data_IF_441721813401
#
_entry.id   IF_441721813401
#
_cell.length_a   1.000
_cell.length_b   1.000
_cell.length_c   1.000
_cell.angle_alpha   90.00
_cell.angle_beta   90.00
_cell.angle_gamma   90.00
#
_symmetry.space_group_name_H-M   'P 1'
#
loop_
_entity.id
_entity.type
_entity.pdbx_description
1 polymer ?
#
# COMPACT_ATOMS: atom_id res chain seq x y z
N UNK A 1 -23.95 -34.68 -12.35
CA UNK A 1 -25.47 -36.14 -11.51
C UNK A 1 -23.76 -36.45 -11.13
N UNK A 2 -23.70 -36.93 -9.94
CA UNK A 2 -22.36 -38.13 -9.49
C UNK A 2 -22.86 -39.39 -9.49
N UNK A 3 -22.70 -39.85 -10.92
CA UNK A 3 -22.74 -41.31 -11.47
C UNK A 3 -24.25 -42.05 -11.23
N UNK A 4 -24.97 -41.81 -9.86
CA UNK A 4 -25.90 -42.25 -9.63
C UNK A 4 -27.13 -42.65 -10.69
N UNK A 5 -27.23 -41.95 -11.87
CA UNK A 5 -28.32 -42.43 -12.72
C UNK A 5 -27.81 -42.99 -13.39
N UNK A 6 -26.76 -44.02 -13.71
CA UNK A 6 -26.42 -44.99 -14.17
C UNK A 6 -26.75 -45.83 -13.31
N UNK A 7 -27.37 -46.49 -12.18
CA UNK A 7 -27.60 -47.60 -11.55
C UNK A 7 -29.05 -48.06 -11.22
N UNK A 8 -29.42 -48.80 -11.75
CA UNK A 8 -30.78 -49.59 -12.07
C UNK A 8 -31.12 -49.94 -10.50
N UNK A 9 -30.27 -50.57 -9.59
CA UNK A 9 -30.09 -50.65 -8.37
C UNK A 9 -28.75 -49.34 -7.57
N UNK A 10 -28.67 -48.60 -6.90
CA UNK A 10 -27.74 -48.10 -6.28
C UNK A 10 -27.71 -48.95 -4.27
N UNK A 11 -26.66 -49.28 -4.25
CA UNK A 11 -26.00 -49.95 -3.49
C UNK A 11 -25.51 -48.96 -1.99
N UNK A 12 -26.00 -48.75 -1.57
CA UNK A 12 -25.92 -47.39 0.07
C UNK A 12 -24.62 -47.97 0.53
N UNK A 13 -24.69 -49.42 0.45
CA UNK A 13 -23.51 -49.91 1.63
C UNK A 13 -22.56 -50.07 0.94
N UNK A 14 -21.85 -49.96 -0.54
CA UNK A 14 -20.65 -49.92 -0.51
C UNK A 14 -20.11 -48.15 -0.65
N UNK A 15 -21.04 -47.43 -1.17
CA UNK A 15 -20.99 -45.82 -0.84
C UNK A 15 -20.81 -45.55 0.49
N UNK A 16 -21.52 -46.03 1.39
CA UNK A 16 -21.56 -45.24 2.96
C UNK A 16 -20.30 -46.30 4.12
N UNK A 17 -19.47 -47.05 3.01
CA UNK A 17 -18.12 -47.24 3.66
C UNK A 17 -16.97 -46.49 3.72
N UNK A 18 -17.28 -45.30 2.80
CA UNK A 18 -16.16 -44.37 2.93
C UNK A 18 -16.74 -43.56 3.84
N UNK A 19 -17.64 -43.54 4.29
CA UNK A 19 -17.74 -42.31 5.43
C UNK A 19 -18.27 -43.23 6.93
N UNK A 20 -17.12 -43.92 6.85
CA UNK A 20 -16.89 -44.49 8.44
C UNK A 20 -17.48 -44.02 9.86
N UNK A 21 -17.63 -42.87 9.78
CA UNK A 21 -18.26 -41.69 11.27
C UNK A 21 -19.19 -42.09 10.99
N UNK A 22 -20.19 -41.68 9.98
CA UNK A 22 -21.46 -41.04 10.02
C UNK A 22 -22.26 -42.31 8.65
N UNK A 23 -22.25 -43.24 8.78
CA UNK A 23 -22.53 -44.51 7.75
C UNK A 23 -24.58 -44.27 8.20
N UNK A 24 -24.85 -44.08 9.31
CA UNK A 24 -26.60 -44.13 9.21
C UNK A 24 -27.11 -42.52 8.67
N UNK A 25 -26.00 -41.24 9.01
CA UNK A 25 -26.23 -39.85 8.77
C UNK A 25 -26.49 -40.41 6.71
N UNK A 26 -25.08 -41.07 6.00
CA UNK A 26 -24.76 -40.59 5.03
C UNK A 26 -26.12 -42.35 4.07
N UNK A 27 -26.46 -42.85 5.02
CA UNK A 27 -27.37 -44.06 4.18
C UNK A 27 -28.63 -42.59 4.21
N UNK A 28 -29.18 -42.49 5.25
CA UNK A 28 -30.49 -41.08 4.87
C UNK A 28 -30.35 -40.14 3.96
N UNK A 29 -29.16 -39.64 3.84
CA UNK A 29 -28.71 -38.46 2.86
C UNK A 29 -29.42 -39.15 1.61
N UNK A 30 -28.46 -39.94 1.24
CA UNK A 30 -28.24 -40.73 -0.11
C UNK A 30 -29.99 -41.50 -0.35
N UNK A 31 -30.44 -41.73 0.31
CA UNK A 31 -31.72 -42.26 -0.02
C UNK A 31 -32.78 -40.99 0.12
N UNK A 32 -32.36 -39.84 0.82
CA UNK A 32 -33.27 -38.61 0.43
C UNK A 32 -32.76 -37.81 -1.19
N UNK A 33 -31.74 -38.02 -1.58
CA UNK A 33 -31.34 -37.52 -2.64
C UNK A 33 -31.81 -38.25 -3.76
N UNK A 34 -31.77 -39.74 -3.67
CA UNK A 34 -32.19 -40.16 -4.75
C UNK A 34 -33.75 -40.38 -4.89
N UNK A 35 -34.74 -39.90 -3.68
CA UNK A 35 -36.24 -39.58 -3.59
C UNK A 35 -36.38 -38.76 -4.60
N UNK A 36 -35.91 -37.39 -3.99
CA UNK A 36 -35.73 -36.14 -5.05
C UNK A 36 -35.27 -36.41 -6.37
N UNK A 37 -34.64 -36.91 -6.58
CA UNK A 37 -34.26 -37.09 -7.86
C UNK A 37 -35.18 -37.60 -8.97
N UNK A 38 -35.90 -39.20 -8.48
CA UNK A 38 -36.89 -39.84 -8.89
C UNK A 38 -37.77 -39.24 -10.19
N UNK A 39 -38.56 -38.15 -9.64
CA UNK A 39 -39.26 -37.35 -10.16
C UNK A 39 -39.09 -36.79 -11.30
N UNK A 40 -37.44 -36.13 -11.57
CA UNK A 40 -37.19 -35.74 -12.61
C UNK A 40 -36.57 -36.11 -13.23
N UNK A 41 -36.15 -37.74 -13.72
CA UNK A 41 -35.84 -38.50 -14.39
C UNK A 41 -36.36 -38.55 -15.86
N UNK A 42 -37.56 -38.67 -15.62
CA UNK A 42 -38.63 -38.63 -17.10
C UNK A 42 -38.30 -37.52 -17.63
N UNK A 43 -37.63 -36.27 -17.32
CA UNK A 43 -36.86 -35.27 -18.63
C UNK A 43 -35.77 -35.20 -18.79
N UNK A 44 -35.15 -36.21 -18.72
CA UNK A 44 -33.50 -36.45 -18.71
C UNK A 44 -33.45 -37.83 -20.49
N UNK A 45 -32.63 -36.95 -21.28
CA UNK A 45 -32.77 -38.07 -22.10
C UNK A 45 -31.59 -39.04 -21.93
N UNK A 46 -31.92 -40.28 -21.38
CA UNK A 46 -31.41 -40.93 -20.30
C UNK A 46 -29.81 -41.89 -21.24
N UNK A 47 -30.66 -41.78 -22.43
CA UNK A 47 -29.16 -42.76 -23.24
C UNK A 47 -28.28 -41.53 -23.91
N UNK A 48 -28.60 -40.72 -24.31
CA UNK A 48 -27.73 -39.14 -24.39
C UNK A 48 -26.45 -39.12 -23.27
N UNK A 49 -27.21 -39.20 -22.28
CA UNK A 49 -26.97 -38.56 -20.83
C UNK A 49 -25.52 -39.92 -20.52
N UNK A 50 -25.80 -41.22 -20.57
CA UNK A 50 -25.55 -42.29 -20.40
C UNK A 50 -23.83 -42.55 -21.18
N UNK A 51 -24.49 -42.08 -22.58
CA UNK A 51 -23.14 -42.18 -23.44
C UNK A 51 -22.03 -41.46 -23.12
N UNK A 52 -22.69 -39.61 -22.87
CA UNK A 52 -21.64 -38.76 -22.31
C UNK A 52 -21.30 -39.31 -21.02
N UNK A 53 -21.67 -39.24 -20.32
CA UNK A 53 -21.23 -39.80 -18.69
C UNK A 53 -20.42 -41.49 -18.68
N UNK A 54 -20.43 -42.07 -19.98
CA UNK A 54 -19.30 -43.41 -20.11
C UNK A 54 -17.80 -42.88 -20.95
N UNK A 55 -17.98 -41.70 -21.32
CA UNK A 55 -16.95 -41.39 -22.41
C UNK A 55 -15.95 -40.35 -21.42
N UNK A 56 -16.53 -39.26 -20.25
CA UNK A 56 -16.58 -39.18 -19.75
C UNK A 56 -15.66 -39.97 -18.66
N UNK A 57 -15.90 -40.94 -17.90
CA UNK A 57 -15.31 -42.09 -17.20
C UNK A 57 -14.40 -42.86 -17.85
N UNK A 58 -14.26 -42.86 -18.84
CA UNK A 58 -12.93 -43.13 -19.73
C UNK A 58 -11.86 -42.09 -20.02
N UNK A 59 -12.38 -41.39 -20.24
CA UNK A 59 -11.45 -39.69 -19.76
C UNK A 59 -10.50 -39.40 -18.70
N UNK A 60 -11.45 -39.94 -17.58
CA UNK A 60 -11.06 -39.51 -16.36
C UNK A 60 -10.09 -40.57 -15.29
N UNK A 61 -10.46 -42.15 -16.12
CA UNK A 61 -10.01 -43.37 -16.15
C UNK A 61 -8.31 -42.73 -16.29
N UNK A 62 -8.25 -42.66 -17.70
CA UNK A 62 -6.93 -42.41 -18.73
C UNK A 62 -6.13 -41.12 -17.86
N UNK A 63 -6.73 -40.09 -17.12
CA UNK A 63 -6.23 -38.73 -16.79
C UNK A 63 -5.08 -39.68 -15.27
N UNK A 64 -5.35 -40.41 -14.72
CA UNK A 64 -4.89 -41.38 -13.59
C UNK A 64 -4.66 -40.07 -12.73
N UNK A 65 -5.57 -39.85 -12.06
CA UNK A 65 -5.38 -38.63 -11.04
C UNK A 65 -5.44 -39.25 -9.67
N UNK A 66 -4.70 -38.52 -8.24
CA UNK A 66 -4.50 -39.37 -7.63
C UNK A 66 -4.66 -38.73 -6.24
N UNK A 67 -4.75 -39.23 -5.20
CA UNK A 67 -4.84 -38.93 -3.64
C UNK A 67 -3.09 -38.88 -3.94
N UNK A 68 -2.76 -38.71 -2.64
CA UNK A 68 -1.28 -38.33 -2.07
C UNK A 68 -1.49 -38.28 -0.30
N UNK A 69 -0.61 -39.50 -0.10
CA UNK A 69 -0.53 -39.01 1.85
C UNK A 69 1.00 -40.03 1.58
N UNK A 70 1.82 -38.94 2.69
CA UNK A 70 2.72 -39.41 3.53
C UNK A 70 2.57 -40.42 4.64
N UNK A 71 2.90 -41.97 4.79
CA UNK A 71 2.29 -42.24 5.59
C UNK A 71 3.54 -43.59 6.35
N UNK A 72 3.78 -44.51 7.22
CA UNK A 72 4.39 -45.62 7.65
C UNK A 72 3.39 -46.27 8.05
N UNK A 73 3.89 -47.51 7.91
CA UNK A 73 3.28 -48.63 7.93
C UNK A 73 3.22 -48.74 9.88
N UNK A 74 4.31 -48.78 10.07
CA UNK A 74 4.59 -48.65 12.19
C UNK A 74 5.43 -47.62 12.21
N UNK A 75 5.56 -47.27 13.52
CA UNK A 75 6.44 -46.12 13.91
C UNK A 75 7.99 -46.23 13.90
N UNK A 76 8.52 -47.20 13.83
CA UNK A 76 10.13 -47.48 13.65
C UNK A 76 10.28 -47.59 11.43
N UNK A 77 9.00 -47.93 11.12
CA UNK A 77 9.01 -47.92 9.32
C UNK A 77 9.87 -46.39 9.19
N UNK A 78 10.32 -46.43 7.67
CA UNK A 78 10.37 -45.46 6.71
C UNK A 78 9.16 -44.73 6.25
N UNK A 79 9.15 -43.21 6.08
CA UNK A 79 8.28 -42.86 5.67
C UNK A 79 8.21 -42.91 3.90
N UNK A 80 6.55 -43.46 3.93
CA UNK A 80 6.34 -44.10 2.51
C UNK A 80 5.72 -43.31 1.77
N UNK A 81 5.82 -42.93 0.57
CA UNK A 81 4.58 -42.03 -0.64
C UNK A 81 3.38 -43.29 -0.56
N UNK A 82 2.26 -43.31 -0.21
CA UNK A 82 1.27 -44.20 -0.66
C UNK A 82 0.08 -42.98 -1.70
N UNK A 83 -0.07 -43.13 -2.91
CA UNK A 83 -1.01 -42.85 -3.62
C UNK A 83 -2.46 -43.73 -3.90
N UNK A 84 -3.55 -43.36 -3.92
CA UNK A 84 -4.70 -44.06 -4.61
C UNK A 84 -5.22 -43.07 -5.28
N UNK A 85 -5.44 -43.87 -6.74
CA UNK A 85 -6.48 -43.93 -7.91
C UNK A 85 -7.99 -43.17 -7.61
N UNK A 86 -8.68 -42.06 -7.82
CA UNK A 86 -9.69 -41.72 -7.72
C UNK A 86 -10.58 -41.92 -8.70
N UNK A 87 -10.25 -42.67 -9.85
CA UNK A 87 -11.28 -43.35 -10.73
C UNK A 87 -10.78 -44.23 -11.53
N UNK A 88 -10.87 -45.40 -10.33
CA UNK A 88 -10.65 -46.98 -10.18
C UNK A 88 -11.50 -47.48 -11.15
N UNK A 89 -11.50 -48.22 -11.66
CA UNK A 89 -13.36 -49.00 -12.29
C UNK A 89 -13.33 -50.47 -11.53
N UNK A 90 -11.85 -50.64 -10.53
CA UNK A 90 -11.82 -51.79 -9.82
C UNK A 90 -12.89 -50.77 -8.37
N UNK A 91 -12.95 -49.98 -8.09
CA UNK A 91 -13.81 -49.50 -7.14
C UNK A 91 -14.91 -48.39 -6.69
N UNK A 92 -16.09 -49.66 -8.00
CA UNK A 92 -17.42 -49.14 -8.15
C UNK A 92 -17.81 -48.08 -6.41
N UNK A 93 -18.10 -48.35 -5.74
CA UNK A 93 -18.06 -47.71 -4.31
C UNK A 93 -17.73 -46.83 -3.99
N UNK A 94 -16.32 -46.59 -4.65
CA UNK A 94 -16.19 -45.18 -4.73
C UNK A 94 -16.51 -44.34 -5.67
N UNK A 95 -17.21 -44.41 -6.70
CA UNK A 95 -17.20 -43.63 -7.60
C UNK A 95 -17.97 -42.82 -7.66
N UNK A 96 -19.10 -42.36 -6.75
CA UNK A 96 -19.69 -41.46 -5.86
C UNK A 96 -18.94 -40.01 -5.84
N UNK A 97 -18.01 -40.71 -4.62
CA UNK A 97 -17.53 -39.49 -4.20
C UNK A 97 -16.47 -38.90 -5.29
N UNK A 98 -15.85 -39.87 -6.19
CA UNK A 98 -15.24 -39.76 -7.20
C UNK A 98 -15.73 -38.86 -7.88
N UNK A 99 -16.71 -38.55 -8.78
CA UNK A 99 -17.33 -37.70 -9.26
C UNK A 99 -18.05 -36.64 -8.61
N UNK A 100 -18.15 -36.23 -7.04
CA UNK A 100 -17.95 -34.85 -6.43
C UNK A 100 -16.49 -34.41 -6.38
N UNK A 101 -15.62 -35.06 -6.19
CA UNK A 101 -14.45 -34.75 -6.12
C UNK A 101 -14.26 -33.65 -7.61
N UNK A 102 -14.70 -34.95 -9.08
CA UNK A 102 -15.06 -34.04 -10.14
C UNK A 102 -15.57 -32.58 -10.36
N UNK A 103 -16.53 -32.62 -9.52
CA UNK A 103 -17.56 -31.33 -9.32
C UNK A 103 -16.46 -29.98 -8.95
N UNK A 104 -15.62 -30.40 -7.75
CA UNK A 104 -14.83 -29.57 -7.47
C UNK A 104 -13.96 -28.92 -7.90
N UNK A 105 -13.44 -29.85 -8.55
CA UNK A 105 -12.30 -29.31 -9.85
C UNK A 105 -13.01 -28.79 -10.83
N UNK A 106 -14.09 -29.03 -11.32
CA UNK A 106 -14.68 -28.27 -12.45
C UNK A 106 -15.20 -27.13 -11.78
N UNK A 107 -15.68 -26.46 -10.89
CA UNK A 107 -15.80 -25.72 -10.41
C UNK A 107 -14.61 -24.77 -9.63
N UNK A 108 -13.45 -25.39 -9.82
CA UNK A 108 -12.00 -24.67 -9.12
C UNK A 108 -12.09 -24.84 -7.45
N UNK A 109 -12.76 -25.34 -7.13
CA UNK A 109 -12.29 -25.61 -5.45
C UNK A 109 -10.96 -26.42 -5.05
N UNK A 110 -10.84 -27.57 -6.81
CA UNK A 110 -10.08 -28.22 -6.14
C UNK A 110 -8.73 -28.06 -7.78
N UNK A 111 -7.80 -28.13 -7.64
CA UNK A 111 -6.95 -28.53 -9.05
C UNK A 111 -6.40 -29.46 -9.00
N UNK A 112 -5.91 -30.02 -10.72
CA UNK A 112 -5.51 -31.09 -11.06
C UNK A 112 -3.69 -30.89 -11.80
N UNK A 113 -2.80 -30.98 -10.47
CA UNK A 113 -1.59 -30.71 -11.13
C UNK A 113 -1.06 -32.12 -11.48
N UNK A 114 -0.35 -31.95 -12.53
CA UNK A 114 0.29 -33.61 -12.93
C UNK A 114 2.07 -32.18 -12.67
N UNK A 115 2.47 -33.65 -11.51
CA UNK A 115 3.95 -33.29 -11.87
C UNK A 115 4.90 -34.18 -12.49
N UNK A 116 5.73 -34.04 -13.27
CA UNK A 116 6.46 -35.01 -14.03
C UNK A 116 7.99 -34.58 -13.14
N UNK A 117 9.10 -35.74 -13.56
CA UNK A 117 10.20 -35.55 -12.85
C UNK A 117 10.74 -36.82 -13.65
N UNK A 118 12.29 -37.22 -13.31
CA UNK A 118 12.87 -38.16 -13.51
C UNK A 118 12.27 -39.63 -13.44
N UNK A 119 12.18 -39.90 -12.36
CA UNK A 119 11.64 -40.70 -11.80
C UNK A 119 9.92 -41.13 -11.57
N UNK A 120 9.51 -40.50 -12.90
CA UNK A 120 7.77 -40.46 -13.62
C UNK A 120 6.88 -39.24 -13.25
N UNK A 121 5.68 -39.62 -13.59
CA UNK A 121 4.93 -38.59 -13.37
C UNK A 121 3.55 -38.67 -12.53
N UNK A 122 3.51 -37.72 -11.89
CA UNK A 122 2.10 -38.04 -10.56
C UNK A 122 1.26 -36.69 -11.03
N UNK A 123 0.23 -37.34 -11.02
CA UNK A 123 -1.23 -36.11 -11.24
C UNK A 123 -1.95 -36.53 -9.90
N UNK A 124 -1.76 -35.79 -9.50
CA UNK A 124 -2.72 -35.28 -8.42
C UNK A 124 -3.92 -34.05 -7.88
N UNK A 125 -4.86 -34.86 -7.32
CA UNK A 125 -5.93 -34.07 -7.32
C UNK A 125 -5.71 -32.61 -5.85
N UNK A 126 -5.69 -31.36 -5.85
CA UNK A 126 -5.17 -30.54 -4.70
C UNK A 126 -6.47 -30.66 -3.83
N UNK A 127 -6.36 -29.92 -2.64
CA UNK A 127 -6.85 -29.72 -1.36
C UNK A 127 -8.29 -29.28 -1.58
N UNK A 128 -9.27 -28.98 -0.83
CA UNK A 128 -10.06 -28.32 -0.77
C UNK A 128 -9.74 -26.78 -0.58
N UNK A 129 -9.98 -25.71 -1.86
CA UNK A 129 -9.71 -24.34 -1.27
C UNK A 129 -10.77 -23.77 -1.67
N UNK A 130 -11.02 -23.34 -0.01
CA UNK A 130 -12.33 -22.86 0.65
C UNK A 130 -12.24 -21.41 -0.17
N UNK A 131 -12.76 -20.88 -0.55
CA UNK A 131 -12.98 -19.11 -1.19
C UNK A 131 -12.13 -18.26 -0.24
N UNK A 132 -11.15 -18.03 -0.14
CA UNK A 132 -10.40 -17.44 0.62
C UNK A 132 -11.09 -16.33 1.02
N UNK A 133 -11.38 -16.20 2.16
CA UNK A 133 -11.79 -15.12 3.18
C UNK A 133 -10.56 -14.42 3.34
N UNK A 134 -9.65 -14.00 2.95
CA UNK A 134 -8.65 -13.34 3.14
C UNK A 134 -8.78 -12.18 3.78
N UNK A 135 -8.06 -12.18 5.37
CA UNK A 135 -8.37 -11.31 6.16
C UNK A 135 -7.50 -9.92 5.67
N UNK A 136 -8.37 -8.81 4.58
CA UNK A 136 -7.93 -8.04 4.10
C UNK A 136 -6.91 -7.09 5.27
N UNK A 137 -5.74 -7.19 4.64
CA UNK A 137 -4.35 -6.97 5.43
C UNK A 137 -4.93 -5.28 6.02
N UNK A 138 -4.92 -4.81 7.23
CA UNK A 138 -5.69 -3.84 7.79
C UNK A 138 -5.44 -2.38 7.11
N UNK A 139 -3.97 -2.73 6.77
CA UNK A 139 -3.00 -1.41 6.03
C UNK A 139 -4.02 -1.16 4.45
N UNK A 140 -4.26 -1.98 3.52
CA UNK A 140 -4.66 -2.35 2.15
C UNK A 140 -6.68 -1.40 2.11
N UNK A 141 -7.29 -1.37 3.51
CA UNK A 141 -8.30 -0.99 3.52
C UNK A 141 -8.36 0.64 3.31
N UNK A 142 -8.90 0.78 2.13
CA UNK A 142 -8.39 2.14 1.30
C UNK A 142 -9.09 3.60 2.44
N UNK A 143 -9.87 3.10 3.51
CA UNK A 143 -10.25 4.15 4.42
C UNK A 143 -9.36 4.48 5.07
N UNK A 144 -8.13 3.46 5.23
CA UNK A 144 -7.12 4.02 5.96
C UNK A 144 -6.23 5.18 5.56
N UNK A 145 -5.77 4.72 4.11
CA UNK A 145 -5.30 5.34 2.81
C UNK A 145 -5.90 7.20 3.07
N UNK A 146 -7.44 6.89 3.30
CA UNK A 146 -8.46 8.53 3.32
C UNK A 146 -8.10 9.24 4.32
N UNK A 147 -7.70 8.09 5.59
CA UNK A 147 -7.78 9.10 6.77
C UNK A 147 -6.60 9.59 6.95
N UNK A 148 -5.03 9.02 6.79
CA UNK A 148 -3.65 9.50 6.28
C UNK A 148 -4.37 10.77 6.03
N UNK A 149 -4.16 10.93 4.76
CA UNK A 149 -4.33 11.52 3.51
C UNK A 149 -5.17 12.95 4.26
N UNK A 150 -6.06 12.64 4.69
CA UNK A 150 -6.83 13.88 5.09
C UNK A 150 -6.34 14.49 6.54
N UNK A 151 -5.43 13.40 7.33
CA UNK A 151 -4.82 13.93 8.39
C UNK A 151 -3.03 14.64 8.01
N UNK A 152 -2.76 14.25 6.90
CA UNK A 152 -1.75 15.56 6.46
C UNK A 152 -2.01 16.50 5.51
N UNK A 153 -3.68 16.51 5.05
CA UNK A 153 -3.76 17.91 4.60
C UNK A 153 -4.66 19.17 5.47
N UNK A 154 -4.87 18.20 6.98
CA UNK A 154 -4.97 19.05 7.74
C UNK A 154 -4.08 19.79 8.37
N UNK A 155 -2.89 18.71 8.97
CA UNK A 155 -1.70 19.30 9.51
C UNK A 155 -0.83 20.46 8.31
N UNK A 156 -1.20 20.17 7.03
CA UNK A 156 -0.63 21.06 6.17
C UNK A 156 -1.11 22.62 6.34
N UNK A 157 -2.71 22.41 6.30
CA UNK A 157 -3.23 23.58 6.45
C UNK A 157 -3.35 24.24 7.98
N UNK A 158 -3.22 23.95 9.01
CA UNK A 158 -2.59 24.24 10.61
C UNK A 158 -1.47 24.95 10.35
N UNK A 159 -0.24 24.12 9.42
CA UNK A 159 1.27 24.54 9.77
C UNK A 159 0.96 26.22 8.88
N UNK A 160 0.10 25.99 7.59
CA UNK A 160 0.16 27.49 6.78
C UNK A 160 -0.18 28.62 6.99
N UNK A 161 -1.57 28.42 8.02
CA UNK A 161 -2.17 29.50 9.15
C UNK A 161 -1.50 29.66 10.02
N UNK A 162 -0.46 29.21 10.91
CA UNK A 162 0.19 29.24 12.23
C UNK A 162 1.29 30.43 11.14
N UNK A 163 2.07 29.78 10.34
CA UNK A 163 2.73 30.52 9.47
C UNK A 163 2.48 32.03 8.90
N UNK A 164 1.13 32.16 8.72
CA UNK A 164 0.49 33.12 7.73
C UNK A 164 -0.07 34.33 9.17
N UNK A 165 0.13 33.93 10.42
CA UNK A 165 -0.05 34.71 12.03
C UNK A 165 1.25 35.20 12.46
N UNK A 166 2.41 34.33 11.97
CA UNK A 166 3.48 34.70 12.38
C UNK A 166 3.97 35.95 11.39
N UNK A 167 3.91 35.95 10.03
CA UNK A 167 3.67 37.31 9.10
C UNK A 167 3.14 38.12 9.21
N UNK A 168 1.72 38.19 9.79
CA UNK A 168 1.15 39.04 10.12
C UNK A 168 1.58 40.04 11.24
N UNK A 169 2.31 38.89 12.25
CA UNK A 169 2.24 39.76 13.23
C UNK A 169 4.19 40.41 12.98
N UNK A 170 4.84 39.89 12.44
CA UNK A 170 6.02 40.86 11.65
C UNK A 170 5.60 42.04 11.19
N UNK A 171 4.77 41.72 9.76
CA UNK A 171 4.34 42.77 9.07
C UNK A 171 3.74 43.64 10.14
N UNK A 172 2.85 43.68 11.20
CA UNK A 172 2.55 44.73 12.03
C UNK A 172 3.51 45.55 12.79
N UNK A 173 4.69 44.40 13.92
CA UNK A 173 6.04 44.77 14.40
C UNK A 173 7.08 45.87 13.77
N UNK A 174 7.18 45.51 11.99
CA UNK A 174 8.10 46.23 11.32
C UNK A 174 7.24 47.80 10.54
N UNK A 175 6.16 47.74 11.08
CA UNK A 175 5.23 49.10 10.70
C UNK A 175 5.61 48.41 8.55
N UNK A 176 5.80 47.40 8.19
CA UNK A 176 5.35 47.35 7.00
C UNK A 176 6.94 47.43 6.06
N UNK A 177 7.75 47.30 7.00
CA UNK A 177 9.19 47.18 6.32
C UNK A 177 9.56 46.26 5.41
N UNK A 178 8.78 45.24 4.92
CA UNK A 178 9.58 44.00 4.58
C UNK A 178 9.07 43.89 2.78
N UNK A 179 9.89 42.99 2.03
CA UNK A 179 9.62 42.91 0.81
C UNK A 179 8.72 42.00 0.30
N UNK A 180 7.42 42.63 -0.11
CA UNK A 180 6.03 42.32 -0.75
C UNK A 180 6.53 40.80 -1.47
N UNK A 181 6.70 41.18 -2.53
CA UNK A 181 6.83 40.21 -3.97
C UNK A 181 7.76 39.09 -2.98
N UNK A 182 8.40 38.95 -2.08
CA UNK A 182 8.87 37.85 -1.14
C UNK A 182 7.29 36.97 -0.33
N UNK A 183 6.52 37.93 0.24
CA UNK A 183 5.73 37.33 0.94
C UNK A 183 4.33 36.53 0.10
N UNK A 184 4.37 36.66 -1.29
CA UNK A 184 3.36 35.91 -2.39
C UNK A 184 4.09 34.48 -2.46
N UNK A 185 5.26 33.93 -2.01
CA UNK A 185 5.85 32.97 -2.05
C UNK A 185 5.63 31.95 -0.45
N UNK A 186 4.30 32.41 0.16
CA UNK A 186 4.35 31.72 1.18
C UNK A 186 4.23 29.97 1.07
N UNK A 187 3.56 29.75 0.33
CA UNK A 187 2.87 28.61 -0.57
C UNK A 187 4.37 27.64 -0.62
N UNK A 188 5.03 28.54 -1.90
CA UNK A 188 6.42 27.88 -2.12
C UNK A 188 7.76 27.63 -1.46
N UNK A 189 7.84 28.64 -0.67
CA UNK A 189 9.12 28.82 0.15
C UNK A 189 8.43 28.66 1.12
N UNK A 190 7.45 29.12 2.07
CA UNK A 190 7.08 28.91 3.49
C UNK A 190 6.64 27.23 3.92
N UNK A 191 5.79 26.85 2.72
CA UNK A 191 4.99 25.26 2.49
C UNK A 191 6.58 24.06 2.73
N UNK A 192 7.41 24.20 1.33
CA UNK A 192 8.52 23.88 1.85
C UNK A 192 9.38 23.71 2.69
N UNK A 193 9.54 24.58 3.35
CA UNK A 193 10.39 25.27 4.77
C UNK A 193 9.20 24.76 6.25
N UNK A 194 8.22 24.85 6.49
CA UNK A 194 7.36 24.70 7.83
C UNK A 194 6.82 23.24 7.69
N UNK A 195 6.51 22.55 6.55
CA UNK A 195 5.76 21.22 6.46
C UNK A 195 6.77 20.16 6.32
N UNK A 196 7.68 20.33 6.31
CA UNK A 196 8.64 19.36 6.28
C UNK A 196 9.22 18.94 5.15
N UNK A 197 10.36 18.20 5.04
CA UNK A 197 10.57 17.96 3.55
C UNK A 197 10.47 16.57 3.21
N UNK A 198 9.76 15.91 1.93
CA UNK A 198 9.33 14.89 1.70
C UNK A 198 10.76 14.53 1.09
N UNK A 199 11.51 14.10 1.38
CA UNK A 199 12.98 13.97 0.45
C UNK A 199 13.64 13.33 -0.83
N UNK A 200 12.17 12.50 -1.20
CA UNK A 200 11.85 11.77 -2.61
C UNK A 200 11.67 13.10 -3.78
N UNK A 201 10.83 14.26 -3.04
CA UNK A 201 10.73 15.09 -4.33
C UNK A 201 11.43 15.55 -4.57
N UNK A 202 12.72 15.98 -3.83
CA UNK A 202 13.39 16.95 -3.93
C UNK A 202 14.69 16.21 -5.48
N UNK A 203 14.88 14.98 -5.60
CA UNK A 203 15.24 14.30 -6.69
C UNK A 203 14.84 14.05 -7.89
N UNK A 204 13.24 14.39 -7.85
CA UNK A 204 12.73 14.82 -9.11
C UNK A 204 12.83 16.19 -9.49
N UNK A 205 12.73 16.94 -9.14
CA UNK A 205 12.59 18.25 -9.21
C UNK A 205 14.53 18.69 -9.66
N UNK A 206 15.07 17.80 -8.79
CA UNK A 206 16.46 18.29 -9.56
C UNK A 206 16.63 17.72 -11.22
N UNK A 207 16.08 16.44 -11.38
CA UNK A 207 16.24 16.15 -12.90
C UNK A 207 14.97 16.49 -13.80
N UNK A 208 14.53 17.48 -13.41
CA UNK A 208 13.33 18.10 -14.19
C UNK A 208 13.57 19.43 -14.42
N UNK A 209 14.57 20.13 -13.72
CA UNK A 209 14.84 21.69 -13.93
C UNK A 209 16.14 21.91 -14.23
N UNK A 210 17.02 21.13 -14.57
CA UNK A 210 18.34 21.83 -15.26
C UNK A 210 19.17 21.78 -14.16
N UNK A 211 20.16 22.01 -14.66
CA UNK A 211 21.91 23.17 -14.60
C UNK A 211 21.28 24.43 -13.12
N UNK A 212 21.39 24.23 -12.18
CA UNK A 212 20.92 25.31 -10.77
C UNK A 212 21.32 26.73 -11.08
N UNK A 213 20.55 27.42 -11.14
CA UNK A 213 20.57 29.72 -11.16
C UNK A 213 21.54 30.10 -10.14
N UNK A 214 22.72 30.65 -10.56
CA UNK A 214 24.23 31.23 -10.08
C UNK A 214 23.09 32.55 -9.04
N UNK A 215 22.84 32.33 -8.19
CA UNK A 215 22.13 33.93 -7.30
C UNK A 215 23.58 34.21 -6.67
N UNK A 216 23.62 35.43 -6.49
CA UNK A 216 24.64 36.14 -5.91
C UNK A 216 24.81 35.65 -4.03
N UNK A 217 23.92 35.69 -3.95
CA UNK A 217 23.70 35.03 -2.26
C UNK A 217 24.56 34.15 -1.83
N UNK A 218 25.70 33.66 -1.27
CA UNK A 218 26.50 32.46 -0.74
C UNK A 218 26.30 32.52 0.95
N UNK A 219 24.72 32.29 1.71
CA UNK A 219 25.07 32.21 3.47
C UNK A 219 24.40 31.19 3.62
N UNK A 220 24.65 30.21 4.39
CA UNK A 220 24.28 29.01 4.38
C UNK A 220 23.08 29.03 5.82
N UNK A 221 22.80 30.05 6.08
CA UNK A 221 21.21 30.41 6.85
C UNK A 221 20.27 30.66 5.65
N UNK A 222 20.25 30.52 4.43
CA UNK A 222 19.46 30.52 3.77
C UNK A 222 18.90 29.47 2.72
N UNK A 223 17.49 28.87 2.62
CA UNK A 223 17.23 27.88 2.27
C UNK A 223 17.34 27.72 0.81
N UNK A 224 17.31 26.63 0.20
CA UNK A 224 17.09 26.35 -1.25
C UNK A 224 16.14 27.24 -2.30
N UNK A 225 14.84 27.05 -1.50
CA UNK A 225 13.73 27.70 -1.75
C UNK A 225 13.89 29.35 -1.93
N UNK A 226 13.95 29.66 -0.48
CA UNK A 226 14.64 31.28 -0.39
C UNK A 226 15.54 31.61 -1.52
N UNK A 227 16.66 30.72 -1.93
CA UNK A 227 17.80 31.67 -2.47
C UNK A 227 17.39 31.65 -3.83
N UNK A 228 16.79 31.02 -4.46
CA UNK A 228 16.08 31.27 -5.66
C UNK A 228 14.61 31.36 -6.08
N UNK A 229 13.50 31.71 -5.02
CA UNK A 229 12.47 32.24 -5.27
C UNK A 229 12.50 33.99 -4.94
N UNK A 230 13.13 34.44 -3.65
CA UNK A 230 12.98 35.45 -3.43
C UNK A 230 13.71 36.84 -3.91
N UNK A 231 13.28 37.66 -3.90
CA UNK A 231 13.91 39.00 -4.97
C UNK A 231 14.88 39.32 -3.89
N UNK A 232 16.45 39.14 -4.04
CA UNK A 232 17.58 39.71 -3.35
C UNK A 232 18.16 41.36 -4.42
N UNK A 233 18.23 41.69 -4.57
CA UNK A 233 18.67 42.99 -5.73
C UNK A 233 18.14 43.64 -4.78
N UNK A 234 16.90 44.48 -4.13
CA UNK A 234 16.69 45.05 -3.56
C UNK A 234 17.45 45.76 -1.80
N UNK A 235 17.63 44.32 -1.65
CA UNK A 235 18.23 44.41 0.15
C UNK A 235 19.76 44.03 0.07
N UNK A 236 20.66 44.20 -0.44
CA UNK A 236 22.08 43.82 -0.94
C UNK A 236 22.46 45.05 -0.74
N UNK A 237 23.73 45.33 0.46
CA UNK A 237 24.10 46.61 0.77
C UNK A 237 25.83 46.24 1.12
N UNK A 238 26.43 47.23 0.56
CA UNK A 238 28.23 46.88 0.72
C UNK A 238 28.42 45.09 0.42
N UNK A 239 28.31 44.46 0.18
CA UNK A 239 28.25 42.89 -0.66
C UNK A 239 27.39 41.95 0.17
N UNK A 240 26.69 42.32 1.76
CA UNK A 240 26.01 41.52 2.52
C UNK A 240 24.46 41.71 2.44
N UNK A 241 24.01 40.48 2.57
CA UNK A 241 22.44 40.74 2.14
C UNK A 241 21.55 40.63 3.17
N UNK A 242 20.69 41.65 3.07
CA UNK A 242 19.84 42.12 4.71
C UNK A 242 18.00 41.62 3.95
N UNK A 243 17.95 40.18 5.44
CA UNK A 243 16.85 39.74 5.11
C UNK A 243 15.78 40.33 6.06
N UNK A 244 14.38 40.94 5.50
CA UNK A 244 13.71 41.60 6.20
C UNK A 244 12.97 40.06 7.13
N UNK A 245 12.39 40.51 8.49
CA UNK A 245 11.85 39.27 9.35
C UNK A 245 10.86 38.47 9.03
N UNK A 246 9.96 38.81 7.99
CA UNK A 246 8.63 38.38 7.14
C UNK A 246 9.13 37.26 6.26
N UNK A 247 10.66 37.61 5.53
CA UNK A 247 11.15 36.65 4.66
C UNK A 247 12.36 36.00 5.41
N UNK A 248 12.17 36.22 6.78
CA UNK A 248 13.43 35.34 7.50
C UNK A 248 12.66 34.43 8.20
N UNK A 249 11.21 34.83 8.86
CA UNK A 249 10.18 33.38 9.16
C UNK A 249 9.88 32.16 7.83
N UNK A 250 9.78 33.10 6.85
CA UNK A 250 9.28 32.29 5.85
C UNK A 250 10.46 31.40 5.45
N UNK A 251 11.61 31.88 5.96
CA UNK A 251 13.26 30.77 5.35
C UNK A 251 13.31 30.26 7.37
N UNK A 252 12.45 29.77 8.02
CA UNK A 252 12.78 28.91 9.13
C UNK A 252 13.46 29.49 9.78
N UNK A 253 13.65 30.91 10.05
CA UNK A 253 14.05 32.04 10.82
C UNK A 253 13.21 32.98 11.75
N UNK A 254 13.14 32.59 13.00
CA UNK A 254 12.32 33.26 13.75
C UNK A 254 13.15 34.51 14.13
N UNK A 255 13.23 35.60 13.90
CA UNK A 255 14.00 36.78 14.54
C UNK A 255 13.27 37.33 15.50
N UNK A 256 14.13 37.93 16.62
CA UNK A 256 13.55 39.09 17.78
C UNK A 256 14.63 39.86 18.04
N UNK A 257 14.29 41.20 18.53
CA UNK A 257 14.93 42.09 18.95
C UNK A 257 15.19 42.48 20.80
N UNK A 258 16.36 42.49 21.01
CA UNK A 258 16.06 42.38 22.60
C UNK A 258 17.61 43.04 23.03
N UNK A 259 17.56 44.98 23.09
CA UNK A 259 18.34 45.79 23.26
C UNK A 259 18.95 45.74 22.40
N UNK A 260 20.34 45.87 21.71
CA UNK A 260 21.03 46.51 20.93
C UNK A 260 21.57 45.16 20.24
N UNK A 261 20.57 43.83 20.48
CA UNK A 261 21.15 42.47 19.92
C UNK A 261 20.09 42.27 18.83
N UNK A 262 20.27 41.66 17.34
CA UNK A 262 19.12 41.18 17.11
C UNK A 262 19.23 39.05 17.33
N UNK A 263 18.60 38.62 17.60
CA UNK A 263 18.39 37.27 17.53
C UNK A 263 17.98 36.17 17.00
N UNK A 264 18.22 35.45 16.03
CA UNK A 264 17.93 34.35 15.02
C UNK A 264 17.83 33.62 15.33
N UNK A 265 16.48 32.40 15.66
CA UNK A 265 16.43 31.13 15.69
C UNK A 265 16.15 30.37 14.32
N UNK A 266 17.08 29.91 14.25
CA UNK A 266 16.93 28.68 13.50
C UNK A 266 16.18 27.62 13.57
N UNK A 267 14.59 27.09 13.03
CA UNK A 267 14.27 26.18 14.00
C UNK A 267 14.67 24.76 13.52
N UNK A 268 14.89 24.56 11.68
CA UNK A 268 15.25 23.23 11.62
C UNK A 268 16.52 22.79 12.46
N UNK A 269 17.54 23.84 12.52
CA UNK A 269 19.23 23.50 13.23
C UNK A 269 18.88 23.48 14.79
N UNK A 270 18.17 23.81 15.25
CA UNK A 270 17.71 24.32 16.96
C UNK A 270 18.91 25.09 17.04
N UNK A 271 18.95 26.30 16.20
CA UNK A 271 20.28 27.31 16.49
C UNK A 271 20.22 28.42 16.50
N UNK A 272 20.29 28.98 17.76
CA UNK A 272 20.32 30.17 17.90
C UNK A 272 21.76 31.07 17.55
N UNK A 273 21.32 32.56 16.53
CA UNK A 273 22.71 32.99 16.38
C UNK A 273 21.89 34.76 17.18
N UNK A 274 22.92 35.22 17.20
CA UNK A 274 22.93 36.68 17.57
C UNK A 274 23.68 37.48 16.72
N UNK A 275 23.32 39.11 16.04
CA UNK A 275 23.79 39.57 15.82
C UNK A 275 24.15 40.83 16.41
N UNK A 276 24.76 41.97 16.53
CA UNK A 276 24.77 43.18 17.18
C UNK A 276 24.24 44.22 16.06
N UNK A 277 23.33 45.00 16.70
CA UNK A 277 22.58 45.90 15.44
C UNK A 277 23.36 46.96 15.11
N UNK A 278 24.50 46.97 13.72
CA UNK A 278 24.43 48.46 13.49
C UNK A 278 24.09 49.53 13.17
N UNK A 279 24.32 50.25 14.49
CA UNK A 279 23.94 51.50 14.59
C UNK A 279 25.08 52.65 13.72
N UNK A 280 24.45 52.83 12.69
CA UNK A 280 25.76 54.13 11.88
C UNK A 280 25.49 55.65 13.06
N UNK A 281 26.22 56.14 13.00
CA UNK A 281 26.70 57.40 13.33
C UNK A 281 27.25 58.41 12.40
N UNK A 282 26.12 58.99 11.66
CA UNK A 282 26.77 60.35 10.03
C UNK A 282 25.91 60.49 9.74
N UNK A 283 25.87 61.82 9.46
CA UNK A 283 24.14 62.94 9.14
C UNK A 283 23.93 62.49 7.51
N UNK A 284 24.51 61.09 6.70
CA UNK A 284 23.41 61.34 5.25
C UNK A 284 22.83 59.81 4.62
N UNK A 285 22.24 59.54 5.58
CA UNK A 285 21.58 58.16 5.61
C UNK A 285 20.06 57.86 5.66
N UNK A 286 19.18 58.37 5.50
CA UNK A 286 18.35 58.49 6.92
C UNK A 286 16.91 57.68 5.87
N UNK A 287 16.88 57.57 4.44
CA UNK A 287 16.01 56.41 3.37
C UNK A 287 16.72 55.01 3.39
N UNK A 288 17.71 54.92 3.72
CA UNK A 288 18.25 53.29 3.40
C UNK A 288 18.27 53.13 5.48
N UNK A 289 18.49 53.63 6.27
CA UNK A 289 18.71 53.23 7.40
C UNK A 289 17.47 52.15 7.57
N UNK A 290 16.00 52.88 7.88
CA UNK A 290 14.78 52.54 8.56
C UNK A 290 14.40 50.83 7.83
N UNK A 291 15.14 50.92 6.71
CA UNK A 291 14.43 49.03 5.93
C UNK A 291 15.52 48.34 6.37
N UNK A 292 17.08 48.85 6.57
CA UNK A 292 17.62 48.05 7.23
C UNK A 292 18.05 47.73 8.96
N UNK A 293 17.46 48.70 9.58
CA UNK A 293 17.06 48.20 11.11
C UNK A 293 16.24 47.77 11.35
N UNK A 294 15.40 47.35 10.75
CA UNK A 294 14.77 46.22 10.69
C UNK A 294 14.91 44.67 10.20
N UNK A 295 16.03 44.55 9.49
CA UNK A 295 16.60 43.23 8.79
C UNK A 295 17.70 42.40 9.85
N UNK A 296 17.83 41.29 9.82
CA UNK A 296 18.81 40.75 10.27
C UNK A 296 19.91 40.33 8.74
N UNK A 297 21.09 40.30 9.23
CA UNK A 297 22.57 40.30 8.22
C UNK A 297 22.98 38.80 7.74
N UNK A 298 22.73 38.31 6.90
CA UNK A 298 23.14 37.48 6.18
C UNK A 298 24.51 37.50 6.07
N UNK A 299 25.63 37.24 6.80
CA UNK A 299 26.85 37.08 6.40
C UNK A 299 27.08 35.73 5.91
N UNK A 300 28.93 35.31 5.83
CA UNK A 300 28.95 34.21 5.60
C UNK A 300 29.32 33.17 6.70
#
# INVERSE_FOLDING_TARGET
>A
MSGLHSLTTVDYASICKYDPTNIHVCFRYLQQVIYFLVPYEPQLNTTSITASINEANQRLESMNIQFMIYTKQNATAALELLTIIIFDPSDPGFKFFAWTYLIDWIFGYREVISFRGDNGNLTLLTDYQLPLAQQVVPSEITTNLVRYSRAGIIYIAFMMLALSFVLVGYMIVTKGEFEGYNMFQLDQVGGIVWVGRPSSNCLLAKWYVGPKPTSPVRSLLLSHGARYHFTHTSRITKGVYYLDRASAALNDIITFRYGAYMYAFDIKLWRMFSSPQLRYIGDEADFIDRKINASYPLTK
#
